data_IF_578992155941
#
_entry.id   IF_578992155941
#
_cell.length_a   1.000
_cell.length_b   1.000
_cell.length_c   1.000
_cell.angle_alpha   90.00
_cell.angle_beta   90.00
_cell.angle_gamma   90.00
#
_symmetry.space_group_name_H-M   'P 1'
#
loop_
_entity.id
_entity.type
_entity.pdbx_description
1 polymer ?
#
# COMPACT_ATOMS: atom_id res chain seq x y z
N UNK A 1 24.33 1.21 -5.31
CA UNK A 1 22.40 1.49 -5.23
C UNK A 1 21.80 0.31 -6.20
N UNK A 2 21.13 -0.29 -5.52
CA UNK A 2 20.14 -1.26 -6.68
C UNK A 2 18.86 -0.40 -6.53
N UNK A 3 18.63 -0.60 -8.14
CA UNK A 3 17.34 -0.31 -8.12
C UNK A 3 16.37 -1.30 -8.58
N UNK A 4 15.99 -1.37 -7.14
CA UNK A 4 14.49 -2.45 -7.96
C UNK A 4 13.57 -1.91 -8.76
N UNK A 5 13.10 -2.11 -9.33
CA UNK A 5 11.78 -1.38 -10.36
C UNK A 5 10.69 -2.25 -10.01
N UNK A 6 10.03 -1.53 -9.35
CA UNK A 6 8.40 -2.51 -9.74
C UNK A 6 7.62 -1.43 -9.89
N UNK A 7 7.56 -1.33 -11.53
CA UNK A 7 6.25 -0.80 -12.30
C UNK A 7 5.05 -1.52 -12.29
N UNK A 8 3.98 -1.46 -11.58
CA UNK A 8 3.38 -2.05 -11.59
C UNK A 8 2.10 -1.54 -12.37
N UNK A 9 1.39 -3.11 -13.59
CA UNK A 9 0.61 -2.45 -14.39
C UNK A 9 -1.00 -3.01 -14.55
N UNK A 10 -2.07 -2.31 -14.40
CA UNK A 10 -3.00 -3.07 -14.27
C UNK A 10 -3.30 -3.75 -15.72
N UNK A 11 -4.04 -4.68 -15.76
CA UNK A 11 -4.47 -5.47 -16.55
C UNK A 11 -3.62 -6.52 -17.77
N UNK A 12 -2.88 -7.53 -17.06
CA UNK A 12 -2.51 -8.57 -17.70
C UNK A 12 -2.24 -9.95 -16.64
N UNK A 13 -2.21 -11.06 -17.38
CA UNK A 13 -1.14 -12.09 -16.87
C UNK A 13 -0.01 -11.22 -16.72
N UNK A 14 1.11 -11.74 -15.51
CA UNK A 14 2.33 -11.42 -15.37
C UNK A 14 3.01 -12.16 -16.64
N UNK A 15 4.19 -11.83 -17.79
CA UNK A 15 5.21 -12.40 -17.99
C UNK A 15 6.06 -13.00 -17.36
N UNK A 16 6.70 -14.12 -18.06
CA UNK A 16 7.53 -15.09 -17.33
C UNK A 16 9.07 -14.22 -17.49
N UNK A 17 9.41 -14.08 -15.89
CA UNK A 17 10.25 -13.83 -15.76
C UNK A 17 11.97 -13.77 -16.21
N UNK A 18 12.12 -12.88 -17.29
CA UNK A 18 13.85 -12.84 -17.42
C UNK A 18 14.65 -13.00 -16.09
N UNK A 19 15.26 -14.16 -16.32
CA UNK A 19 16.75 -14.69 -15.42
C UNK A 19 17.56 -13.35 -15.37
N UNK A 20 17.46 -12.39 -14.71
CA UNK A 20 18.97 -11.28 -14.86
C UNK A 20 19.93 -11.94 -13.69
N UNK A 21 21.00 -11.94 -13.77
CA UNK A 21 22.12 -12.48 -12.29
C UNK A 21 22.33 -11.09 -11.77
N UNK A 22 21.20 -10.57 -10.53
CA UNK A 22 22.07 -9.63 -9.44
C UNK A 22 23.19 -9.84 -9.02
N UNK A 23 24.67 -9.01 -9.22
CA UNK A 23 25.87 -9.21 -8.37
C UNK A 23 25.22 -9.55 -6.78
N UNK A 24 26.83 -10.39 -6.62
CA UNK A 24 26.36 -10.91 -4.86
C UNK A 24 26.72 -9.57 -4.82
N UNK A 25 26.18 -8.90 -3.27
CA UNK A 25 26.50 -8.51 -2.50
C UNK A 25 27.01 -8.63 -1.13
N UNK A 26 27.73 -8.30 -0.29
CA UNK A 26 28.73 -8.49 0.85
C UNK A 26 26.93 -8.30 2.10
N UNK A 27 26.63 -8.92 2.82
CA UNK A 27 25.30 -9.27 3.63
C UNK A 27 25.69 -7.32 4.51
N UNK A 28 24.40 -6.44 4.05
CA UNK A 28 25.51 -4.99 4.63
C UNK A 28 24.85 -4.88 6.33
N UNK A 29 25.90 -4.11 7.15
CA UNK A 29 25.38 -3.72 7.90
C UNK A 29 24.01 -3.30 8.23
N UNK A 30 23.05 -3.70 8.89
CA UNK A 30 21.16 -4.20 9.10
C UNK A 30 21.04 -3.10 9.94
N UNK A 31 20.00 -1.77 9.92
CA UNK A 31 19.31 -1.35 11.35
C UNK A 31 18.56 -2.31 11.90
N UNK A 32 18.87 -2.18 13.27
CA UNK A 32 17.89 -3.10 14.22
C UNK A 32 16.15 -2.77 14.23
N UNK A 33 15.64 -4.02 13.54
CA UNK A 33 13.56 -3.30 13.61
C UNK A 33 13.27 -4.10 14.54
N UNK A 34 12.52 -3.74 14.73
CA UNK A 34 11.16 -3.84 15.91
C UNK A 34 10.77 -5.50 15.79
N UNK A 35 10.66 -5.93 14.51
CA UNK A 35 9.69 -7.09 14.41
C UNK A 35 11.02 -7.54 13.31
N UNK A 36 11.38 -9.32 13.49
CA UNK A 36 11.57 -10.22 12.73
C UNK A 36 11.17 -10.17 10.81
N UNK A 37 12.01 -10.62 9.96
CA UNK A 37 11.02 -10.59 8.87
C UNK A 37 10.25 -11.65 8.76
N UNK A 38 11.04 -12.75 9.13
CA UNK A 38 9.86 -14.05 9.15
C UNK A 38 8.40 -13.52 10.27
N UNK A 39 8.87 -12.97 11.59
CA UNK A 39 7.04 -12.61 11.64
C UNK A 39 6.22 -11.84 10.96
N UNK A 40 6.82 -10.97 9.99
CA UNK A 40 6.22 -10.00 9.17
C UNK A 40 5.45 -10.47 7.84
N UNK A 41 6.24 -11.90 7.26
CA UNK A 41 6.46 -12.59 6.85
C UNK A 41 4.89 -13.46 7.25
N UNK A 42 5.20 -13.99 7.97
CA UNK A 42 3.68 -14.64 8.50
C UNK A 42 2.64 -14.07 8.16
N UNK A 43 2.50 -12.88 8.86
CA UNK A 43 1.39 -11.69 8.95
C UNK A 43 0.42 -11.62 7.70
N UNK A 44 1.79 -11.15 6.57
CA UNK A 44 1.52 -10.77 5.54
C UNK A 44 0.55 -12.20 4.83
N UNK A 45 1.46 -13.28 4.67
CA UNK A 45 1.07 -14.29 4.21
C UNK A 45 -0.45 -15.20 4.74
N UNK A 46 -0.26 -14.86 5.88
CA UNK A 46 -1.74 -15.49 6.73
C UNK A 46 -3.44 -14.63 6.59
N UNK A 47 -2.95 -13.28 6.16
CA UNK A 47 -4.60 -12.25 6.00
C UNK A 47 -4.99 -12.81 4.88
N UNK A 48 -6.15 -12.85 5.45
CA UNK A 48 -7.15 -13.31 4.25
C UNK A 48 -8.47 -11.86 4.29
N UNK A 49 -8.84 -11.79 2.88
CA UNK A 49 -10.12 -11.28 2.66
C UNK A 49 -11.74 -12.38 3.31
N UNK A 50 -12.41 -11.57 4.19
CA UNK A 50 -13.70 -12.27 4.43
C UNK A 50 -14.63 -12.11 3.92
N UNK A 51 -15.26 -12.71 3.67
CA UNK A 51 -16.55 -11.99 2.96
C UNK A 51 -17.94 -11.67 4.06
N UNK A 52 -18.68 -10.98 4.23
CA UNK A 52 -19.51 -10.28 4.94
C UNK A 52 -20.73 -11.46 5.66
N UNK A 53 -20.54 -12.25 4.87
CA UNK A 53 -21.80 -13.48 4.98
C UNK A 53 -21.32 -14.27 6.23
N UNK A 54 -19.92 -14.27 6.01
CA UNK A 54 -19.11 -15.10 7.00
C UNK A 54 -18.73 -14.65 8.48
N UNK A 55 -19.49 -13.34 8.51
CA UNK A 55 -18.87 -12.76 10.06
C UNK A 55 -20.04 -12.59 11.13
N UNK A 56 -19.88 -12.70 12.33
CA UNK A 56 -20.33 -13.31 13.37
C UNK A 56 -21.31 -12.24 13.59
N UNK A 57 -20.97 -11.28 13.19
CA UNK A 57 -22.23 -10.25 13.77
C UNK A 57 -22.09 -9.65 15.36
N UNK A 58 -20.94 -9.90 15.56
CA UNK A 58 -20.55 -9.57 17.24
C UNK A 58 -20.06 -8.14 16.87
N UNK A 59 -20.32 -7.06 17.92
CA UNK A 59 -19.94 -6.11 17.85
C UNK A 59 -18.47 -5.66 17.94
N UNK A 60 -17.47 -5.02 17.22
CA UNK A 60 -15.68 -4.69 17.31
C UNK A 60 -16.05 -3.72 18.10
N UNK A 61 -15.69 -3.16 19.41
CA UNK A 61 -14.99 -2.38 21.03
C UNK A 61 -14.47 -1.15 19.86
N UNK A 62 -14.76 -0.20 20.49
CA UNK A 62 -14.88 1.24 19.64
C UNK A 62 -13.32 1.13 19.44
N UNK A 63 -12.13 1.01 21.17
CA UNK A 63 -11.11 1.39 21.21
C UNK A 63 -10.05 0.29 20.28
N UNK A 64 -10.62 -0.66 19.72
CA UNK A 64 -10.46 -1.83 18.64
C UNK A 64 -10.29 -1.36 17.04
N UNK A 65 -11.22 -0.53 17.01
CA UNK A 65 -11.41 0.07 15.38
C UNK A 65 -10.55 1.32 15.42
N UNK A 66 -10.27 2.21 16.72
CA UNK A 66 -9.60 3.32 17.25
C UNK A 66 -8.07 2.76 17.02
N UNK A 67 -7.46 1.51 17.52
CA UNK A 67 -6.21 1.32 16.78
C UNK A 67 -6.06 0.54 15.70
N UNK A 68 -7.56 0.60 14.93
CA UNK A 68 -6.85 -0.10 13.17
C UNK A 68 -7.14 1.57 12.69
N UNK A 69 -7.65 2.35 12.68
CA UNK A 69 -7.64 3.22 12.17
C UNK A 69 -6.28 4.33 12.65
N UNK A 70 -5.28 4.05 13.75
CA UNK A 70 -4.34 4.73 13.98
C UNK A 70 -3.51 4.06 13.68
N UNK A 71 -3.43 2.81 12.97
CA UNK A 71 -2.17 2.33 12.11
C UNK A 71 -2.65 2.81 11.05
N UNK A 72 -3.59 2.91 10.23
CA UNK A 72 -3.91 3.50 8.81
C UNK A 72 -3.42 5.06 8.88
N UNK A 73 -3.85 5.97 10.43
CA UNK A 73 -3.35 7.41 10.42
C UNK A 73 -1.41 7.50 9.79
N UNK A 74 -0.90 6.01 10.11
CA UNK A 74 0.43 5.83 10.12
C UNK A 74 1.37 5.84 8.67
N UNK A 75 -0.37 5.63 7.76
CA UNK A 75 0.25 5.51 6.41
C UNK A 75 1.49 6.82 5.91
N UNK A 76 2.10 6.89 4.77
CA UNK A 76 3.09 7.54 4.09
C UNK A 76 2.60 8.46 2.93
N UNK A 77 2.73 9.54 3.33
CA UNK A 77 1.87 10.84 1.76
C UNK A 77 3.40 11.87 1.86
N UNK A 78 3.13 11.82 0.01
CA UNK A 78 4.04 13.01 -0.34
C UNK A 78 3.33 14.03 0.05
N UNK A 79 4.52 14.68 0.60
CA UNK A 79 3.79 16.29 1.12
C UNK A 79 3.41 16.30 2.33
N UNK A 80 3.09 15.09 3.13
CA UNK A 80 2.46 15.39 4.47
C UNK A 80 1.11 15.86 4.24
N UNK A 81 0.62 15.35 3.18
CA UNK A 81 -1.00 16.10 3.30
C UNK A 81 -2.42 15.54 4.00
N UNK A 82 -1.70 14.22 4.60
CA UNK A 82 -2.53 13.09 5.06
C UNK A 82 -4.01 13.29 4.73
N UNK A 83 -4.39 12.98 3.43
CA UNK A 83 -5.75 13.44 2.65
C UNK A 83 -6.57 12.20 2.90
N UNK A 84 -6.58 11.30 3.76
CA UNK A 84 -7.23 10.18 4.47
C UNK A 84 -8.90 11.13 5.39
N UNK A 85 -10.39 10.55 5.22
CA UNK A 85 -11.21 11.08 6.20
C UNK A 85 -11.77 9.56 6.52
N UNK A 86 -12.06 9.60 7.76
CA UNK A 86 -12.66 8.00 8.23
C UNK A 86 -14.00 8.66 8.37
N UNK A 87 -14.89 7.48 8.14
CA UNK A 87 -16.50 7.80 8.74
C UNK A 87 -16.74 6.10 9.75
N UNK A 88 -16.84 6.17 10.26
CA UNK A 88 -17.23 5.04 10.93
C UNK A 88 -19.05 4.71 11.11
N UNK A 89 -19.58 3.90 10.42
CA UNK A 89 -20.71 3.17 10.26
C UNK A 89 -21.80 2.70 11.15
N UNK A 90 -23.21 2.93 11.72
CA UNK A 90 -23.39 2.29 12.69
C UNK A 90 -24.33 1.18 12.00
N UNK A 91 -25.27 0.26 12.31
CA UNK A 91 -26.42 -0.63 11.62
C UNK A 91 -26.84 0.00 10.60
N UNK A 92 -27.77 0.92 11.14
CA UNK A 92 -28.87 1.63 9.93
C UNK A 92 -28.22 2.34 8.81
N UNK A 93 -26.94 2.95 9.53
CA UNK A 93 -26.32 3.53 7.97
C UNK A 93 -25.67 2.22 6.88
N UNK A 94 -25.49 1.23 7.90
CA UNK A 94 -24.93 0.34 6.84
C UNK A 94 -26.18 -0.34 5.69
N UNK A 95 -27.14 -0.46 6.88
CA UNK A 95 -28.99 -0.91 6.16
C UNK A 95 -29.05 -0.12 4.62
N UNK A 96 -28.83 1.32 5.21
CA UNK A 96 -29.44 2.17 3.98
C UNK A 96 -28.37 2.27 2.58
N UNK A 97 -27.24 1.77 3.01
CA UNK A 97 -26.46 1.80 2.13
C UNK A 97 -26.28 0.28 1.37
N UNK A 98 -26.68 -0.19 1.41
CA UNK A 98 -26.80 -1.85 0.89
C UNK A 98 -28.25 -1.79 0.19
N UNK A 99 -29.21 -0.89 0.39
CA UNK A 99 -30.78 -0.84 -0.45
C UNK A 99 -29.58 0.70 -1.52
N UNK A 100 -29.25 1.48 -1.29
CA UNK A 100 -28.74 2.31 -2.44
C UNK A 100 -27.78 1.53 -3.50
N UNK A 101 -27.08 0.38 -2.87
CA UNK A 101 -26.15 -0.38 -3.53
C UNK A 101 -27.20 -1.39 -4.66
N UNK A 102 -28.09 -1.69 -4.12
CA UNK A 102 -29.29 -2.98 -4.92
C UNK A 102 -29.75 -2.45 -5.91
N UNK A 103 -30.21 -0.73 -5.94
CA UNK A 103 -30.59 0.01 -6.97
C UNK A 103 -29.66 0.70 -7.78
N UNK A 104 -28.66 0.47 -8.05
CA UNK A 104 -27.38 1.05 -8.69
C UNK A 104 -26.71 0.00 -9.74
N UNK A 105 -26.42 -1.26 -9.73
CA UNK A 105 -25.69 -1.71 -10.77
C UNK A 105 -26.08 -1.84 -11.74
N UNK A 106 -25.64 -1.57 -12.89
CA UNK A 106 -25.22 -2.56 -13.93
C UNK A 106 -23.25 -2.88 -14.19
N UNK A 107 -23.48 -4.34 -14.80
CA UNK A 107 -22.04 -4.44 -15.65
C UNK A 107 -20.95 -4.66 -14.55
N UNK A 108 -20.16 -5.85 -14.85
CA UNK A 108 -19.39 -6.30 -14.03
C UNK A 108 -17.93 -6.08 -14.79
N UNK A 109 -17.13 -4.89 -14.25
CA UNK A 109 -15.50 -4.81 -14.39
C UNK A 109 -15.46 -4.01 -12.61
N UNK A 110 -13.92 -4.50 -12.57
CA UNK A 110 -13.73 -3.73 -10.93
C UNK A 110 -13.23 -2.41 -11.60
N UNK A 111 -14.17 -1.04 -10.73
CA UNK A 111 -13.56 -0.02 -11.00
C UNK A 111 -12.01 0.35 -10.90
N UNK A 112 -10.83 1.63 -11.85
CA UNK A 112 -10.01 1.71 -11.70
C UNK A 112 -9.33 1.89 -10.67
N UNK A 113 -10.29 2.56 -10.11
CA UNK A 113 -9.51 3.49 -8.28
C UNK A 113 -9.35 1.95 -7.47
N UNK A 114 -10.36 0.79 -7.74
CA UNK A 114 -9.90 -0.35 -7.06
C UNK A 114 -8.58 -1.05 -7.40
N UNK A 115 -8.17 -1.03 -8.29
CA UNK A 115 -6.77 -1.52 -8.75
C UNK A 115 -5.59 -0.78 -8.35
N UNK A 116 -6.21 0.42 -8.67
CA UNK A 116 -4.93 1.40 -8.19
C UNK A 116 -4.52 1.35 -6.72
N UNK A 117 -5.87 1.44 -5.15
CA UNK A 117 -6.00 0.56 -4.65
C UNK A 117 -5.01 -0.53 -3.92
N UNK A 118 -5.55 -1.34 -5.02
CA UNK A 118 -4.66 -2.91 -4.63
C UNK A 118 -3.15 -2.47 -4.97
N UNK A 119 -3.02 -1.58 -5.46
CA UNK A 119 -1.37 -1.51 -6.55
C UNK A 119 -0.90 -0.67 -4.97
N UNK A 120 -1.71 -0.02 -4.42
CA UNK A 120 -0.71 0.93 -3.12
C UNK A 120 -0.92 0.44 -1.59
N UNK A 121 -1.75 -1.21 -1.80
CA UNK A 121 -1.52 -2.31 -0.74
C UNK A 121 -0.16 -2.60 -0.76
N UNK A 122 0.15 -3.38 -1.88
CA UNK A 122 1.10 -3.99 -2.66
C UNK A 122 2.62 -3.36 -2.28
N UNK A 123 2.68 -1.32 -2.11
CA UNK A 123 3.52 -1.05 -1.95
C UNK A 123 3.85 -0.94 -0.60
N UNK A 124 2.59 -0.71 0.05
CA UNK A 124 2.93 -0.40 1.57
C UNK A 124 3.10 -2.00 2.07
N UNK A 125 3.09 -3.06 1.78
CA UNK A 125 3.59 -4.06 1.79
C UNK A 125 5.22 -4.76 1.74
N UNK A 126 5.50 -4.10 0.66
CA UNK A 126 6.89 -3.85 0.68
C UNK A 126 7.65 -3.04 1.27
N UNK A 127 6.95 -1.59 1.81
CA UNK A 127 7.78 -1.03 2.76
C UNK A 127 8.02 -1.63 4.06
N UNK A 128 6.71 -2.39 4.68
CA UNK A 128 6.38 -3.24 5.57
C UNK A 128 8.00 -4.22 5.92
N UNK A 129 7.83 -4.87 4.70
CA UNK A 129 9.17 -5.89 4.58
C UNK A 129 9.92 -5.51 4.85
N UNK A 130 10.39 -4.26 3.93
CA UNK A 130 11.99 -3.34 4.02
C UNK A 130 12.04 -2.74 5.27
N UNK A 131 11.16 -2.45 5.98
CA UNK A 131 11.42 -1.95 7.07
C UNK A 131 11.88 -3.05 8.52
N UNK A 132 11.38 -4.59 8.35
CA UNK A 132 11.51 -5.57 8.56
C UNK A 132 12.85 -6.21 8.45
N UNK A 133 13.22 -5.84 7.16
CA UNK A 133 14.84 -6.26 6.90
C UNK A 133 16.11 -4.78 6.92
N UNK A 134 15.48 -4.19 7.65
CA UNK A 134 16.27 -2.71 7.94
C UNK A 134 16.83 -2.35 6.79
N UNK A 135 15.96 -2.22 5.68
CA UNK A 135 16.32 -1.36 4.77
C UNK A 135 15.81 -0.22 4.56
N UNK A 136 15.65 0.42 3.65
CA UNK A 136 15.44 2.02 3.25
C UNK A 136 14.57 1.93 2.31
N UNK A 137 13.37 2.11 1.86
CA UNK A 137 12.26 2.20 0.58
C UNK A 137 11.43 3.89 0.68
N UNK A 138 12.00 3.97 -0.73
CA UNK A 138 11.22 5.62 -1.15
C UNK A 138 9.84 5.28 -2.14
N UNK A 139 8.72 5.35 -2.44
CA UNK A 139 7.88 5.12 -2.92
C UNK A 139 7.65 7.10 -4.32
N UNK A 140 8.45 6.87 -5.24
CA UNK A 140 7.97 8.21 -5.81
C UNK A 140 7.29 7.84 -6.83
N UNK A 141 6.28 9.06 -7.19
CA UNK A 141 5.31 8.86 -7.87
C UNK A 141 5.87 9.70 -9.43
N UNK A 142 7.22 10.13 -9.22
CA UNK A 142 7.70 10.72 -10.43
C UNK A 142 6.73 11.82 -11.15
N UNK A 143 7.08 12.99 -11.88
CA UNK A 143 6.20 13.77 -12.58
C UNK A 143 5.82 12.76 -13.59
N UNK A 144 4.43 12.82 -13.87
CA UNK A 144 3.77 12.17 -14.69
C UNK A 144 4.26 12.32 -16.17
N UNK A 145 5.05 13.81 -16.49
CA UNK A 145 5.40 14.27 -17.82
C UNK A 145 6.14 13.32 -18.46
N UNK A 146 6.82 12.72 -17.30
CA UNK A 146 8.75 11.85 -17.71
C UNK A 146 7.86 10.66 -17.72
N UNK A 147 6.84 10.32 -16.87
CA UNK A 147 6.46 8.55 -16.39
C UNK A 147 6.05 7.68 -17.76
N UNK A 148 4.97 8.80 -18.19
CA UNK A 148 3.68 8.35 -18.85
C UNK A 148 4.32 8.50 -20.58
N UNK A 149 5.35 8.84 -20.79
CA UNK A 149 5.88 9.29 -22.71
C UNK A 149 6.19 7.39 -22.91
N UNK A 150 5.74 7.76 -24.50
CA UNK A 150 6.32 5.84 -25.18
C UNK A 150 7.38 5.54 -24.83
N UNK A 151 8.53 6.24 -24.92
CA UNK A 151 9.81 5.47 -24.80
C UNK A 151 9.64 5.05 -23.24
N UNK A 152 9.24 5.57 -22.19
CA UNK A 152 8.43 5.08 -20.46
C UNK A 152 8.16 3.89 -20.32
N UNK A 153 6.72 3.89 -21.56
CA UNK A 153 6.24 2.70 -21.79
C UNK A 153 6.92 1.85 -21.95
N UNK A 154 7.69 1.85 -23.08
CA UNK A 154 8.42 1.36 -24.24
C UNK A 154 9.40 0.18 -23.05
N UNK A 155 10.57 0.69 -22.64
CA UNK A 155 11.27 0.52 -21.72
C UNK A 155 10.64 -0.32 -20.36
N UNK A 156 9.75 0.05 -19.97
CA UNK A 156 9.12 -1.07 -18.84
C UNK A 156 8.09 -2.02 -19.54
N UNK A 157 7.80 -2.01 -20.86
CA UNK A 157 6.97 -3.35 -21.55
C UNK A 157 5.77 -3.15 -21.11
N UNK A 158 5.51 -1.79 -21.38
CA UNK A 158 3.85 -0.87 -20.55
C UNK A 158 2.71 -1.00 -22.20
N UNK A 159 1.86 -1.27 -22.32
CA UNK A 159 1.31 -1.48 -23.06
C UNK A 159 0.04 -0.09 -22.91
N UNK A 160 -0.51 0.40 -23.92
CA UNK A 160 -1.54 1.49 -23.98
C UNK A 160 -2.11 1.73 -23.13
N UNK A 161 -3.06 0.87 -22.38
CA UNK A 161 -3.71 0.49 -21.09
C UNK A 161 -3.45 0.36 -19.70
N UNK A 162 -1.92 0.48 -19.56
CA UNK A 162 -1.43 0.17 -18.94
C UNK A 162 -1.33 1.50 -18.09
N UNK A 163 -1.10 1.53 -16.67
CA UNK A 163 -0.82 3.32 -15.90
C UNK A 163 0.67 2.38 -15.14
N UNK A 164 1.63 3.08 -15.27
CA UNK A 164 2.47 3.09 -13.74
C UNK A 164 1.99 4.10 -12.88
N UNK A 165 2.10 3.73 -11.67
CA UNK A 165 1.52 4.59 -10.41
C UNK A 165 2.70 4.86 -9.98
N UNK A 166 4.09 5.20 -10.44
CA UNK A 166 5.48 5.15 -9.76
C UNK A 166 6.62 4.10 -9.63
N UNK A 167 7.54 4.58 -8.83
CA UNK A 167 8.64 3.56 -8.49
C UNK A 167 8.85 3.20 -7.07
N UNK A 168 9.26 2.36 -6.51
CA UNK A 168 9.78 1.91 -5.17
C UNK A 168 11.08 1.66 -5.18
N UNK A 169 11.69 2.72 -4.73
CA UNK A 169 13.44 2.63 -4.49
C UNK A 169 14.07 1.89 -3.00
N UNK A 170 15.62 0.70 -3.36
CA UNK A 170 15.01 0.40 -2.19
C UNK A 170 16.54 0.65 -1.92
N UNK A 171 17.20 0.58 -0.51
CA UNK A 171 18.93 0.63 -0.64
C UNK A 171 19.26 1.03 1.33
N UNK A 172 19.91 0.83 1.30
CA UNK A 172 20.76 0.42 2.76
C UNK A 172 21.03 1.79 3.37
N UNK A 173 20.33 2.35 4.40
CA UNK A 173 20.41 3.48 5.55
C UNK A 173 21.41 3.79 5.42
N UNK A 174 22.55 5.03 5.84
CA UNK A 174 23.47 5.59 6.50
C UNK A 174 23.21 4.92 7.97
N UNK A 175 23.97 4.81 8.44
CA UNK A 175 24.02 4.18 10.14
C UNK A 175 23.63 6.08 10.49
N UNK A 176 22.36 6.05 11.29
CA UNK A 176 21.81 7.18 12.38
C UNK A 176 20.96 8.04 11.64
N UNK A 177 20.72 8.02 10.45
CA UNK A 177 19.65 8.77 9.54
C UNK A 177 18.40 8.47 9.69
N UNK A 178 17.84 7.19 10.16
CA UNK A 178 16.86 6.91 10.09
C UNK A 178 15.56 7.42 10.89
N UNK A 179 16.31 7.50 12.07
CA UNK A 179 15.62 8.72 13.31
C UNK A 179 15.05 10.12 12.38
N UNK A 180 16.18 10.50 11.46
CA UNK A 180 15.62 12.09 11.44
C UNK A 180 14.91 11.73 9.86
N UNK A 181 14.14 10.90 9.64
CA UNK A 181 12.91 10.58 8.56
C UNK A 181 11.41 10.15 9.42
N UNK A 182 11.62 10.08 10.78
CA UNK A 182 10.61 10.42 11.33
C UNK A 182 9.43 11.32 11.13
N UNK A 183 8.00 11.25 10.16
CA UNK A 183 7.18 12.47 10.09
C UNK A 183 6.52 12.50 11.43
N UNK A 184 5.69 13.48 11.25
CA UNK A 184 4.50 13.39 12.54
C UNK A 184 3.61 13.09 11.63
N UNK A 185 2.13 12.85 12.45
CA UNK A 185 0.90 12.95 12.01
C UNK A 185 -0.34 13.47 12.97
N UNK A 186 -1.19 14.26 12.33
CA UNK A 186 -1.81 14.71 12.92
C UNK A 186 -2.79 14.28 13.93
N UNK A 187 -3.51 14.80 14.57
CA UNK A 187 -4.49 14.06 15.59
C UNK A 187 -5.62 13.24 14.52
N UNK A 188 -5.95 12.00 15.64
CA UNK A 188 -6.90 10.81 15.04
C UNK A 188 -7.96 11.53 14.60
N UNK A 189 -8.57 12.70 15.83
CA UNK A 189 -9.66 12.82 16.13
C UNK A 189 -9.95 14.39 15.34
N UNK A 190 -9.07 15.09 14.78
CA UNK A 190 -9.29 15.58 13.10
C UNK A 190 -10.06 14.73 11.57
N UNK A 191 -9.69 13.81 11.89
CA UNK A 191 -9.84 12.62 10.61
C UNK A 191 -10.99 12.00 10.86
N UNK A 192 -11.67 11.51 12.02
CA UNK A 192 -12.38 10.52 11.93
C UNK A 192 -14.16 11.08 12.53
N UNK A 193 -14.74 10.75 11.92
CA UNK A 193 -16.09 11.11 12.30
C UNK A 193 -17.08 9.53 12.89
N UNK A 194 -17.93 9.69 13.57
CA UNK A 194 -19.02 8.87 14.03
C UNK A 194 -20.36 8.36 13.34
N UNK A 195 -20.84 8.21 12.79
CA UNK A 195 -22.19 8.42 12.58
C UNK A 195 -23.15 6.74 12.53
#
# INVERSE_FOLDING_TARGET
MTFIYAAWTTFRPIPKVVNGTLPASSKPAVVPSALQADQVSQLLAKRRSIFPKDFSGAHVPREQVETILEAANWAPTHNRTEPWRFTVLGRKAQEDMVDLTLKALPGKLNPEWEETCAVAAAVQNIYIMTSALGLGGYWSSWTAEARDTPEFKELLGLEEQDKCLGFFLLGVPKQGVVEGYRSSRGALSDKVAWK
#
